data_IF_568772103622
#
_entry.id   IF_568772103622
#
_cell.length_a   1.000
_cell.length_b   1.000
_cell.length_c   1.000
_cell.angle_alpha   90.00
_cell.angle_beta   90.00
_cell.angle_gamma   90.00
#
_symmetry.space_group_name_H-M   'P 1'
#
loop_
_entity.id
_entity.type
_entity.pdbx_description
1 polymer ?
#
# COMPACT_ATOMS: atom_id res chain seq x y z
N UNK A 1 16.14 -12.45 8.88
CA UNK A 1 15.03 -13.89 8.37
C UNK A 1 14.41 -12.74 7.68
N UNK A 2 13.77 -13.38 6.38
CA UNK A 2 13.12 -13.11 4.85
C UNK A 2 11.87 -13.79 4.94
N UNK A 3 10.96 -12.69 4.17
CA UNK A 3 9.60 -14.01 3.98
C UNK A 3 9.44 -13.97 2.73
N UNK A 4 9.93 -14.97 1.48
CA UNK A 4 9.55 -14.97 0.27
C UNK A 4 8.53 -14.17 0.11
N UNK A 5 8.23 -13.34 -1.12
CA UNK A 5 6.75 -12.14 -1.63
C UNK A 5 5.65 -13.70 -1.89
N UNK A 6 5.87 -14.53 -2.63
CA UNK A 6 5.49 -16.29 -3.20
C UNK A 6 4.84 -16.56 -1.32
N UNK A 7 4.91 -16.33 -0.56
CA UNK A 7 5.18 -17.00 0.60
C UNK A 7 4.37 -15.94 1.93
N UNK A 8 4.43 -14.55 0.92
CA UNK A 8 4.09 -14.23 2.45
C UNK A 8 2.36 -13.99 3.09
N UNK A 9 1.66 -13.94 1.71
CA UNK A 9 -0.37 -14.21 2.73
C UNK A 9 -0.23 -15.90 2.80
N UNK A 10 0.33 -16.80 2.57
CA UNK A 10 0.53 -18.00 2.98
C UNK A 10 1.12 -18.02 4.71
N UNK A 11 1.85 -17.35 5.03
CA UNK A 11 2.29 -16.63 6.22
C UNK A 11 1.24 -15.42 7.34
N UNK A 12 0.98 -15.02 6.52
CA UNK A 12 -0.53 -14.16 6.57
C UNK A 12 -1.64 -15.18 7.38
N UNK A 13 -1.96 -15.60 6.23
CA UNK A 13 -2.95 -17.10 6.25
C UNK A 13 -2.48 -17.87 7.84
N UNK A 14 -1.39 -18.43 8.08
CA UNK A 14 -0.75 -19.30 8.93
C UNK A 14 -0.94 -18.75 10.44
N UNK A 15 -0.71 -17.10 10.90
CA UNK A 15 -0.61 -16.24 11.86
C UNK A 15 -2.30 -16.14 11.57
N UNK A 16 -3.02 -15.79 11.24
CA UNK A 16 -4.86 -15.43 11.22
C UNK A 16 -4.99 -16.73 11.63
N UNK A 17 -4.88 -18.45 11.06
CA UNK A 17 -5.54 -19.48 11.83
C UNK A 17 -4.44 -19.79 13.15
N UNK A 18 -3.68 -19.03 13.85
CA UNK A 18 -3.93 -19.15 14.72
C UNK A 18 -4.40 -18.19 16.10
N UNK A 19 -5.00 -17.50 15.32
CA UNK A 19 -5.94 -16.79 15.82
C UNK A 19 -7.39 -17.25 16.15
N UNK A 20 -8.01 -18.10 14.64
CA UNK A 20 -9.51 -18.50 14.68
C UNK A 20 -9.14 -19.10 13.46
N UNK A 21 -10.02 -20.21 13.72
CA UNK A 21 -10.38 -21.31 12.03
C UNK A 21 -11.51 -20.53 11.05
N UNK A 22 -11.84 -19.36 11.41
CA UNK A 22 -13.36 -18.80 10.84
C UNK A 22 -12.52 -17.64 9.89
N UNK A 23 -11.36 -17.36 9.29
CA UNK A 23 -11.01 -16.26 8.75
C UNK A 23 -10.73 -17.57 6.98
N UNK A 24 -11.66 -16.80 5.91
CA UNK A 24 -10.97 -16.63 4.87
C UNK A 24 -10.20 -15.61 4.20
N UNK A 25 -8.89 -15.58 3.39
CA UNK A 25 -8.11 -14.79 3.11
C UNK A 25 -8.14 -14.38 1.38
N UNK A 26 -8.48 -13.65 0.86
CA UNK A 26 -7.94 -12.84 -0.27
C UNK A 26 -7.04 -11.63 -0.54
N UNK A 27 -6.11 -12.06 -1.57
CA UNK A 27 -5.02 -11.03 -2.01
C UNK A 27 -5.73 -10.28 -3.06
N UNK A 28 -5.21 -9.49 -3.30
CA UNK A 28 -5.11 -8.40 -4.27
C UNK A 28 -4.26 -8.23 -4.94
N UNK A 29 -3.97 -9.10 -6.01
CA UNK A 29 -2.56 -9.72 -7.12
C UNK A 29 -2.29 -8.30 -7.61
N UNK A 30 -0.48 -8.42 -8.36
CA UNK A 30 -0.06 -8.21 -7.52
C UNK A 30 0.34 -7.10 -6.97
N UNK A 31 -0.65 -5.98 -7.03
CA UNK A 31 0.09 -4.48 -7.06
C UNK A 31 -0.81 -3.68 -6.82
N UNK A 32 -2.10 -4.55 -5.99
CA UNK A 32 -3.49 -4.04 -5.67
C UNK A 32 -4.50 -3.91 -6.89
N UNK A 33 -5.29 -4.67 -6.85
CA UNK A 33 -6.42 -4.80 -7.68
C UNK A 33 -6.90 -3.89 -8.48
N UNK A 34 -7.42 -3.52 -9.54
CA UNK A 34 -8.20 -2.59 -10.22
C UNK A 34 -9.70 -3.30 -9.77
N UNK A 35 -10.29 -4.50 -9.54
CA UNK A 35 -11.58 -5.03 -9.56
C UNK A 35 -11.59 -5.79 -8.56
N UNK A 36 -13.03 -5.81 -8.30
CA UNK A 36 -13.33 -7.33 -7.21
C UNK A 36 -13.08 -8.69 -7.79
N UNK A 37 -13.40 -8.94 -9.07
CA UNK A 37 -13.34 -9.84 -10.15
C UNK A 37 -11.73 -10.44 -9.85
N UNK A 38 -10.77 -9.21 -9.77
CA UNK A 38 -9.28 -10.09 -9.75
C UNK A 38 -8.80 -10.40 -8.46
N UNK A 39 -9.91 -10.55 -6.91
CA UNK A 39 -9.31 -11.54 -6.15
C UNK A 39 -9.21 -12.54 -6.13
N UNK A 40 -8.09 -12.88 -5.71
CA UNK A 40 -7.57 -14.71 -5.53
C UNK A 40 -7.77 -15.04 -4.09
N UNK A 41 -8.46 -16.33 -3.78
CA UNK A 41 -8.87 -16.97 -2.66
C UNK A 41 -7.49 -17.95 -2.45
N UNK A 42 -7.12 -17.10 -1.28
CA UNK A 42 -5.78 -18.17 -1.22
C UNK A 42 -6.26 -19.71 -0.10
N UNK A 43 -7.50 -19.21 0.46
CA UNK A 43 -7.95 -20.46 1.61
C UNK A 43 -8.88 -21.48 0.62
N UNK A 44 -8.38 -22.43 0.38
CA UNK A 44 -8.96 -23.20 -0.64
C UNK A 44 -10.65 -23.69 -0.17
N UNK A 45 -11.39 -24.11 -1.20
CA UNK A 45 -12.65 -24.12 -1.09
C UNK A 45 -12.92 -25.31 -0.03
N UNK A 46 -12.66 -26.12 1.03
CA UNK A 46 -12.41 -27.02 1.68
C UNK A 46 -13.07 -26.41 2.99
N UNK A 47 -12.32 -24.75 3.02
CA UNK A 47 -13.23 -24.06 4.33
C UNK A 47 -14.41 -23.72 3.98
N UNK A 48 -15.12 -23.86 2.79
CA UNK A 48 -16.56 -23.50 2.95
C UNK A 48 -17.37 -24.98 3.11
N UNK A 49 -16.92 -25.89 3.49
CA UNK A 49 -17.65 -27.34 3.81
C UNK A 49 -18.36 -26.47 5.53
N UNK A 50 -17.83 -26.21 6.31
CA UNK A 50 -18.05 -25.40 7.51
C UNK A 50 -19.36 -24.49 7.71
N UNK A 51 -20.68 -25.20 8.76
CA UNK A 51 -21.53 -24.03 8.37
C UNK A 51 -21.10 -22.50 9.47
N UNK A 52 -20.03 -22.69 9.75
CA UNK A 52 -19.69 -21.87 10.84
C UNK A 52 -19.42 -20.38 9.95
N UNK A 53 -19.61 -19.40 10.50
CA UNK A 53 -19.48 -17.54 9.82
C UNK A 53 -18.04 -17.79 9.55
N UNK A 54 -17.43 -17.04 8.24
CA UNK A 54 -16.46 -16.96 8.02
C UNK A 54 -15.78 -15.71 7.80
N UNK A 55 -14.46 -15.03 8.78
CA UNK A 55 -13.91 -13.46 8.57
C UNK A 55 -13.67 -13.52 6.80
N UNK A 56 -14.00 -12.95 6.19
CA UNK A 56 -13.39 -12.58 5.13
C UNK A 56 -11.83 -11.49 5.55
N UNK A 57 -10.55 -11.90 5.06
CA UNK A 57 -9.92 -10.55 5.26
C UNK A 57 -9.21 -10.38 3.79
N UNK A 58 -9.08 -9.37 3.17
CA UNK A 58 -8.91 -8.41 2.25
C UNK A 58 -7.20 -8.31 2.34
N UNK A 59 -6.41 -8.89 1.81
CA UNK A 59 -4.74 -8.25 1.58
C UNK A 59 -4.78 -7.18 0.67
N UNK A 60 -4.42 -5.71 0.75
CA UNK A 60 -4.20 -4.67 -0.40
C UNK A 60 -3.27 -3.82 0.26
N UNK A 61 -1.86 -4.32 0.66
CA UNK A 61 -0.93 -4.19 1.31
C UNK A 61 0.44 -3.31 1.22
N UNK A 62 0.27 -3.91 -0.17
CA UNK A 62 1.99 -3.44 -1.58
C UNK A 62 1.64 -2.00 -2.07
N UNK A 63 0.29 -1.66 -2.48
CA UNK A 63 0.18 -0.19 -2.67
C UNK A 63 -0.70 0.35 -1.91
N UNK A 64 -0.65 1.81 -2.35
CA UNK A 64 -1.61 2.48 -1.36
C UNK A 64 -3.33 2.51 -1.94
N UNK A 65 -4.18 2.31 -1.04
CA UNK A 65 -5.19 1.23 -0.79
C UNK A 65 -6.28 2.52 -1.95
N UNK A 66 -6.68 1.79 -2.82
CA UNK A 66 -7.43 2.06 -3.82
C UNK A 66 -9.11 2.72 -3.56
N UNK A 67 -9.63 3.70 -3.07
CA UNK A 67 -10.68 3.69 -2.57
C UNK A 67 -12.29 3.15 -3.67
N UNK A 68 -11.77 4.04 -5.11
CA UNK A 68 -12.49 3.39 -6.12
C UNK A 68 -12.98 1.58 -5.45
N UNK A 69 -11.99 0.79 -5.84
CA UNK A 69 -12.41 -0.66 -5.78
C UNK A 69 -13.73 -0.99 -4.99
N UNK A 70 -13.88 -0.34 -3.63
CA UNK A 70 -15.03 -0.86 -2.72
C UNK A 70 -16.10 0.07 -3.18
N UNK A 71 -16.13 0.86 -4.17
CA UNK A 71 -17.13 2.42 -3.93
C UNK A 71 -17.91 1.24 -4.49
N UNK A 72 -17.92 0.40 -5.33
CA UNK A 72 -18.70 -0.25 -6.27
C UNK A 72 -20.02 -1.03 -5.21
N UNK A 73 -18.99 -1.53 -4.25
CA UNK A 73 -19.84 -2.23 -3.18
C UNK A 73 -21.19 -1.44 -2.80
N UNK A 74 -21.12 -0.16 -3.05
CA UNK A 74 -22.33 0.52 -2.06
C UNK A 74 -23.34 1.55 -3.52
N UNK A 75 -23.03 1.19 -4.74
CA UNK A 75 -23.40 1.71 -5.69
C UNK A 75 -24.84 0.66 -5.68
N UNK A 76 -24.67 -0.69 -5.62
CA UNK A 76 -26.10 -1.26 -6.06
C UNK A 76 -26.91 -1.23 -5.03
N UNK A 77 -28.25 -1.16 -5.57
CA UNK A 77 -29.08 -0.91 -4.79
C UNK A 77 -29.41 -2.18 -3.24
N UNK A 78 -29.69 -2.36 -2.37
CA UNK A 78 -29.95 -3.37 -1.49
C UNK A 78 -30.08 -4.80 -2.11
N UNK A 79 -30.76 -5.05 -3.09
CA UNK A 79 -31.32 -5.75 -4.00
C UNK A 79 -30.36 -6.59 -4.70
N UNK A 80 -29.75 -5.64 -5.38
CA UNK A 80 -28.59 -5.95 -6.68
C UNK A 80 -27.25 -6.52 -5.43
N UNK A 81 -27.19 -5.70 -4.68
CA UNK A 81 -26.42 -6.48 -3.59
C UNK A 81 -26.73 -7.71 -3.25
N UNK A 82 -27.53 -8.07 -2.64
CA UNK A 82 -28.00 -9.28 -2.42
C UNK A 82 -27.99 -10.69 -2.89
N UNK A 83 -28.08 -10.33 -4.36
CA UNK A 83 -28.36 -10.72 -5.99
C UNK A 83 -26.73 -11.30 -6.04
N UNK A 84 -26.39 -9.97 -6.22
CA UNK A 84 -24.60 -10.71 -6.74
C UNK A 84 -23.93 -11.45 -5.47
N UNK A 85 -24.55 -11.84 -4.39
CA UNK A 85 -24.14 -12.28 -3.33
C UNK A 85 -24.57 -13.67 -3.54
N UNK A 86 -25.79 -14.35 -4.07
CA UNK A 86 -25.79 -15.14 -4.46
C UNK A 86 -25.51 -15.89 -5.32
N UNK A 87 -24.82 -17.14 -5.28
CA UNK A 87 -24.42 -18.08 -6.78
C UNK A 87 -24.80 -19.14 -6.80
N UNK A 88 -25.28 -19.95 -7.55
CA UNK A 88 -25.69 -21.18 -7.89
C UNK A 88 -24.58 -22.17 -7.64
N UNK A 89 -24.38 -23.39 -7.31
CA UNK A 89 -23.31 -24.29 -7.78
C UNK A 89 -23.54 -24.93 -8.97
N UNK A 90 -22.87 -26.32 -8.99
CA UNK A 90 -23.02 -27.03 -10.23
C UNK A 90 -24.09 -27.84 -10.05
N UNK A 91 -24.75 -27.97 -8.90
CA UNK A 91 -25.70 -28.47 -8.02
C UNK A 91 -27.14 -27.64 -8.17
N UNK A 92 -27.24 -26.41 -9.15
CA UNK A 92 -28.11 -25.69 -8.45
C UNK A 92 -28.46 -25.26 -7.11
N UNK A 93 -27.71 -25.48 -6.33
CA UNK A 93 -28.17 -25.46 -5.22
C UNK A 93 -27.56 -23.66 -4.50
N UNK A 94 -28.39 -22.93 -3.73
CA UNK A 94 -28.02 -21.76 -3.74
C UNK A 94 -26.53 -21.72 -2.78
N UNK A 95 -25.78 -20.80 -3.03
CA UNK A 95 -24.50 -20.56 -2.12
C UNK A 95 -24.13 -19.46 -2.12
N UNK A 96 -24.15 -18.92 -1.03
CA UNK A 96 -24.26 -17.70 -0.24
C UNK A 96 -22.21 -17.03 -0.41
N UNK A 97 -21.86 -15.94 -1.43
CA UNK A 97 -20.60 -15.51 -1.21
C UNK A 97 -20.36 -14.87 0.14
N UNK A 98 -19.49 -15.49 1.06
CA UNK A 98 -19.13 -15.07 2.46
C UNK A 98 -18.55 -13.37 2.60
N UNK A 99 -17.73 -13.37 1.51
CA UNK A 99 -17.36 -11.58 1.33
C UNK A 99 -18.68 -10.91 1.88
N UNK A 100 -20.10 -11.23 2.22
CA UNK A 100 -21.39 -10.41 2.49
C UNK A 100 -21.52 -10.40 3.81
N UNK A 101 -21.43 -10.88 4.26
CA UNK A 101 -21.88 -11.32 6.05
C UNK A 101 -21.69 -10.58 7.10
N UNK A 102 -19.75 -10.62 6.62
CA UNK A 102 -18.75 -10.56 8.09
C UNK A 102 -18.68 -8.84 7.49
N UNK A 103 -18.09 -8.25 8.35
CA UNK A 103 -17.44 -7.00 8.72
C UNK A 103 -16.38 -8.10 8.24
N UNK A 104 -14.85 -6.95 7.16
CA UNK A 104 -14.40 -7.20 6.49
C UNK A 104 -13.40 -6.42 7.31
N UNK A 105 -11.98 -7.29 7.71
CA UNK A 105 -10.37 -7.16 7.47
C UNK A 105 -9.73 -6.67 6.20
N UNK A 106 -9.25 -5.70 6.38
CA UNK A 106 -8.43 -4.99 5.07
C UNK A 106 -7.20 -5.36 6.12
N UNK A 107 -6.58 -6.13 5.38
CA UNK A 107 -5.41 -5.57 5.64
C UNK A 107 -4.11 -4.79 4.62
N UNK A 108 -3.53 -3.41 5.48
CA UNK A 108 -2.81 -2.77 4.68
C UNK A 108 -1.53 -2.03 5.47
N UNK A 109 -0.57 -0.81 4.37
CA UNK A 109 0.22 -0.93 5.07
C UNK A 109 0.12 0.64 4.64
N UNK A 110 -0.84 1.44 5.33
CA UNK A 110 -1.03 3.25 5.13
C UNK A 110 -1.24 3.80 6.31
N UNK A 111 -0.50 4.43 6.75
CA UNK A 111 -1.13 5.25 7.96
C UNK A 111 -1.98 6.67 7.69
N UNK A 112 -2.55 7.88 8.79
CA UNK A 112 -3.28 8.81 7.97
C UNK A 112 -3.91 8.84 7.05
N UNK A 113 -4.38 7.69 6.54
CA UNK A 113 -5.43 7.22 5.18
C UNK A 113 -6.97 8.18 5.77
N UNK A 114 -7.23 8.91 5.16
CA UNK A 114 -8.82 9.18 5.14
C UNK A 114 -9.65 8.40 4.09
N UNK A 115 -8.85 7.58 3.64
CA UNK A 115 -9.43 6.55 3.00
C UNK A 115 -10.13 5.43 3.82
N UNK A 116 -9.42 5.34 4.81
CA UNK A 116 -9.94 4.23 5.76
C UNK A 116 -11.02 4.29 6.80
N UNK A 117 -11.25 6.02 6.94
CA UNK A 117 -12.31 6.26 7.64
C UNK A 117 -13.92 5.77 6.47
N UNK A 118 -13.86 6.14 5.34
CA UNK A 118 -14.71 5.97 4.38
C UNK A 118 -14.63 4.08 4.81
N UNK A 119 -13.78 3.44 4.24
CA UNK A 119 -13.76 1.91 4.74
C UNK A 119 -14.22 1.08 6.28
N UNK A 120 -14.08 2.21 7.09
CA UNK A 120 -14.62 1.59 8.16
C UNK A 120 -16.20 1.99 8.57
N UNK A 121 -16.80 3.07 7.70
CA UNK A 121 -18.17 3.27 7.72
C UNK A 121 -18.75 2.48 6.71
N UNK A 122 -18.01 1.42 6.13
CA UNK A 122 -18.30 0.24 5.06
C UNK A 122 -18.33 -1.21 5.80
N UNK A 123 -18.09 -0.73 7.14
CA UNK A 123 -18.15 -2.24 7.99
C UNK A 123 -16.91 -2.88 7.74
N UNK A 124 -15.70 -2.27 7.01
CA UNK A 124 -14.28 -2.74 6.87
C UNK A 124 -13.75 -2.71 8.33
N UNK A 125 -12.72 -2.94 9.48
CA UNK A 125 -11.93 -3.20 9.76
C UNK A 125 -10.38 -3.20 9.50
N UNK A 126 -9.53 -1.97 9.47
CA UNK A 126 -8.39 -1.66 9.06
C UNK A 126 -6.92 -2.94 9.87
N UNK A 127 -6.36 -3.66 9.35
CA UNK A 127 -5.44 -4.45 9.93
C UNK A 127 -3.98 -3.64 9.54
N UNK A 128 -3.73 -2.97 10.42
CA UNK A 128 -2.17 -2.21 9.56
C UNK A 128 -1.01 -3.08 10.09
N UNK A 129 0.00 -2.90 8.68
CA UNK A 129 1.57 -3.26 9.15
C UNK A 129 2.53 -3.04 7.93
N UNK A 130 3.49 -2.91 8.69
CA UNK A 130 4.87 -2.03 7.28
C UNK A 130 4.66 -3.19 6.79
N UNK A 131 4.23 -3.65 4.94
CA UNK A 131 4.04 -4.70 4.31
C UNK A 131 5.60 -4.63 3.86
N UNK A 132 5.99 -3.60 3.48
CA UNK A 132 6.96 -3.55 2.82
C UNK A 132 8.52 -3.52 3.35
N UNK A 133 8.12 -3.54 4.61
CA UNK A 133 8.88 -4.07 5.19
C UNK A 133 9.99 -5.67 5.45
N UNK A 134 8.96 -6.40 5.55
CA UNK A 134 9.21 -7.41 5.38
C UNK A 134 9.47 -7.90 3.81
N UNK A 135 8.63 -7.52 2.85
CA UNK A 135 9.04 -7.86 1.48
C UNK A 135 10.32 -7.51 0.98
N UNK A 136 11.16 -6.38 1.67
CA UNK A 136 12.14 -5.95 1.23
C UNK A 136 13.42 -6.03 1.76
N UNK A 137 13.34 -7.34 3.00
CA UNK A 137 14.17 -8.10 3.37
C UNK A 137 14.32 -9.65 2.73
N UNK A 138 13.59 -9.90 1.95
CA UNK A 138 13.39 -10.84 0.95
C UNK A 138 14.37 -10.38 -0.31
N UNK A 139 13.87 -8.99 -1.27
CA UNK A 139 14.37 -8.64 -2.30
C UNK A 139 15.71 -8.10 -1.88
N UNK A 140 15.99 -7.51 -1.23
CA UNK A 140 17.08 -6.91 -0.10
C UNK A 140 18.35 -7.77 0.47
N UNK A 141 18.01 -8.98 0.43
CA UNK A 141 18.60 -10.12 1.31
C UNK A 141 19.97 -10.15 0.61
N UNK A 142 20.63 -10.24 -0.76
CA UNK A 142 21.57 -9.74 -0.59
C UNK A 142 22.91 -8.91 -0.63
N UNK A 143 21.99 -7.36 0.01
CA UNK A 143 22.78 -6.51 0.34
C UNK A 143 23.30 -6.76 1.88
N UNK A 144 22.61 -7.55 2.24
CA UNK A 144 23.33 -7.68 3.53
C UNK A 144 24.45 -8.16 3.59
N UNK A 145 25.07 -8.71 2.68
CA UNK A 145 26.76 -9.07 2.70
C UNK A 145 27.68 -8.32 1.57
N UNK A 146 26.74 -7.14 1.23
CA UNK A 146 28.10 -6.42 0.55
C UNK A 146 28.48 -5.16 1.85
N UNK A 147 29.71 -5.88 1.57
CA UNK A 147 31.14 -4.98 2.52
C UNK A 147 30.94 -3.40 1.77
N UNK A 148 30.86 -2.59 2.31
CA UNK A 148 31.00 -1.27 1.01
C UNK A 148 33.01 -1.38 1.41
N UNK A 149 33.05 -1.53 0.20
CA UNK A 149 34.84 -1.53 -0.39
C UNK A 149 34.73 0.49 -0.20
N UNK A 150 36.18 0.21 -0.70
CA UNK A 150 36.21 2.22 -0.29
C UNK A 150 35.82 2.88 -1.42
N UNK A 151 35.10 3.88 -1.36
CA UNK A 151 34.02 4.00 -2.53
C UNK A 151 35.05 5.23 -3.33
N UNK A 152 34.78 4.71 -5.00
CA UNK A 152 35.19 6.35 -5.52
C UNK A 152 34.45 6.92 -6.01
N UNK A 153 34.03 8.28 -5.42
CA UNK A 153 33.37 8.95 -5.67
C UNK A 153 33.48 9.92 -6.49
N UNK A 154 32.29 9.95 -7.31
CA UNK A 154 32.14 10.92 -8.59
C UNK A 154 31.15 11.72 -8.79
N UNK A 155 29.45 11.09 -7.57
CA UNK A 155 28.57 12.08 -7.75
C UNK A 155 28.34 12.25 -6.46
N UNK A 156 27.58 13.17 -6.02
CA UNK A 156 27.29 13.37 -4.27
C UNK A 156 25.95 12.47 -4.16
N UNK A 157 25.16 13.11 -5.09
CA UNK A 157 23.70 12.31 -5.31
C UNK A 157 23.25 11.12 -5.75
N UNK A 158 22.73 10.36 -5.82
CA UNK A 158 22.41 9.20 -6.17
C UNK A 158 20.96 9.19 -6.16
N UNK A 159 20.12 9.15 -7.92
CA UNK A 159 18.70 9.31 -7.72
C UNK A 159 17.76 8.41 -8.59
N UNK A 160 17.57 7.33 -8.04
CA UNK A 160 16.51 6.57 -8.91
C UNK A 160 14.84 7.13 -9.05
N UNK A 161 15.02 7.07 -9.94
CA UNK A 161 13.68 7.72 -10.79
C UNK A 161 13.09 6.55 -11.78
N UNK A 162 12.03 5.53 -11.51
CA UNK A 162 11.33 4.78 -13.14
C UNK A 162 9.93 4.78 -13.24
N UNK A 163 9.59 6.15 -12.75
CA UNK A 163 8.48 6.39 -12.77
C UNK A 163 7.36 7.44 -12.64
N UNK A 164 7.35 8.56 -12.97
CA UNK A 164 6.62 10.31 -12.65
C UNK A 164 5.22 10.36 -12.52
N UNK A 165 4.52 9.66 -13.34
CA UNK A 165 2.85 9.68 -13.53
C UNK A 165 2.17 9.48 -11.98
N UNK A 166 0.90 10.00 -11.76
CA UNK A 166 0.13 9.78 -11.19
C UNK A 166 0.49 10.65 -9.91
N UNK A 167 0.82 9.72 -8.47
CA UNK A 167 0.76 10.66 -7.56
C UNK A 167 2.52 10.57 -7.39
N UNK A 168 3.34 10.69 -8.49
CA UNK A 168 4.67 10.68 -8.90
C UNK A 168 5.25 11.98 -9.61
N UNK A 169 3.85 12.68 -9.90
CA UNK A 169 4.08 14.20 -10.88
C UNK A 169 5.51 14.72 -10.26
N UNK A 170 5.55 15.45 -9.17
CA UNK A 170 6.23 16.38 -7.95
C UNK A 170 7.89 15.76 -8.67
N UNK A 171 8.44 14.62 -9.18
CA UNK A 171 9.34 13.78 -9.52
C UNK A 171 10.11 14.72 -10.64
N UNK A 172 9.16 15.41 -11.87
CA UNK A 172 9.48 16.41 -13.14
C UNK A 172 10.19 17.59 -12.00
N UNK A 173 9.15 18.02 -11.04
CA UNK A 173 9.27 19.31 -10.85
C UNK A 173 10.60 19.31 -9.44
N UNK A 174 11.08 18.12 -8.76
CA UNK A 174 11.89 17.86 -8.34
C UNK A 174 13.18 18.13 -9.22
N UNK A 175 13.18 17.57 -10.16
CA UNK A 175 14.45 17.37 -11.49
C UNK A 175 14.61 18.91 -11.91
N UNK A 176 13.22 19.55 -12.23
CA UNK A 176 13.65 20.90 -12.55
C UNK A 176 14.24 21.60 -11.22
N UNK A 177 14.07 21.78 -10.66
CA UNK A 177 14.61 22.74 -9.24
C UNK A 177 15.99 22.22 -9.48
N UNK A 178 16.29 21.07 -9.44
CA UNK A 178 17.89 20.57 -9.81
C UNK A 178 18.69 21.10 -10.80
N UNK A 179 18.02 21.91 -12.02
CA UNK A 179 18.34 22.57 -13.02
C UNK A 179 18.42 23.97 -12.42
N UNK A 180 17.81 24.04 -11.75
CA UNK A 180 17.51 25.87 -11.57
C UNK A 180 18.52 26.42 -10.52
N UNK A 181 18.98 25.31 -9.43
CA UNK A 181 19.99 25.25 -8.75
C UNK A 181 21.17 24.90 -9.11
N UNK A 182 21.36 24.60 -10.47
CA UNK A 182 22.91 24.10 -10.72
C UNK A 182 23.17 22.74 -10.09
N UNK A 183 22.58 21.68 -9.82
CA UNK A 183 22.58 20.48 -9.03
C UNK A 183 23.20 19.75 -10.05
N UNK A 184 23.06 19.24 -11.60
CA UNK A 184 23.05 18.31 -12.45
C UNK A 184 23.95 17.36 -12.19
N UNK A 185 25.21 18.63 -12.30
CA UNK A 185 26.67 17.89 -12.34
C UNK A 185 27.33 16.78 -10.67
N UNK A 186 26.10 17.23 -9.67
CA UNK A 186 26.23 16.21 -8.85
C UNK A 186 25.25 15.33 -8.24
N UNK A 187 24.42 14.85 -9.50
CA UNK A 187 23.57 13.41 -9.85
C UNK A 187 23.81 12.42 -10.30
N UNK A 188 24.19 11.31 -9.58
CA UNK A 188 24.02 10.73 -10.66
C UNK A 188 22.46 10.33 -10.60
N UNK A 189 21.38 9.87 -12.39
CA UNK A 189 19.93 10.26 -11.75
C UNK A 189 19.42 8.91 -13.11
N UNK A 190 18.30 8.42 -13.00
CA UNK A 190 17.54 7.34 -14.07
C UNK A 190 16.25 8.28 -14.43
N UNK A 191 16.69 10.16 -13.89
CA UNK A 191 15.31 10.50 -14.48
C UNK A 191 14.92 10.52 -15.92
N UNK A 192 14.05 10.29 -16.58
CA UNK A 192 13.19 9.74 -17.98
C UNK A 192 12.48 11.39 -18.32
N UNK A 193 12.27 11.36 -19.03
CA UNK A 193 11.49 12.25 -19.53
C UNK A 193 9.96 11.80 -20.44
N UNK A 194 10.46 10.72 -20.70
CA UNK A 194 9.43 9.50 -21.28
C UNK A 194 9.20 8.88 -20.16
N UNK A 195 7.73 8.68 -19.83
CA UNK A 195 6.91 7.69 -19.07
C UNK A 195 7.25 6.32 -19.37
N UNK A 196 7.89 5.81 -18.79
CA UNK A 196 8.06 4.17 -19.22
C UNK A 196 7.19 3.28 -19.54
N UNK A 197 5.91 3.39 -19.01
CA UNK A 197 4.44 2.52 -18.52
C UNK A 197 4.02 2.87 -20.13
N UNK A 198 3.63 4.50 -20.46
CA UNK A 198 2.85 5.22 -20.93
C UNK A 198 3.34 5.51 -22.08
N UNK A 199 4.84 5.36 -22.45
CA UNK A 199 5.38 5.85 -23.58
C UNK A 199 5.20 7.32 -23.93
N UNK A 200 4.61 8.08 -23.16
CA UNK A 200 4.90 9.56 -23.01
C UNK A 200 5.39 10.01 -22.85
N UNK A 201 5.89 11.30 -23.41
CA UNK A 201 6.50 12.78 -23.19
C UNK A 201 5.99 13.51 -22.27
N UNK A 202 6.74 13.84 -21.21
CA UNK A 202 6.19 15.01 -20.04
C UNK A 202 5.31 16.10 -20.96
N UNK A 203 5.78 16.75 -21.56
CA UNK A 203 5.48 18.03 -22.70
C UNK A 203 3.76 17.56 -23.21
N UNK A 204 3.37 16.13 -23.06
CA UNK A 204 2.12 15.30 -23.88
C UNK A 204 1.17 14.93 -22.42
N UNK A 205 2.15 15.36 -21.48
CA UNK A 205 1.24 15.07 -19.92
C UNK A 205 0.04 15.88 -19.15
N UNK A 206 -0.98 15.49 -19.38
CA UNK A 206 -1.73 16.53 -18.57
C UNK A 206 -1.61 16.25 -16.78
N UNK A 207 -1.06 16.83 -16.28
CA UNK A 207 -0.73 17.26 -14.50
C UNK A 207 -2.02 17.10 -13.81
N UNK A 208 -1.91 16.18 -13.14
CA UNK A 208 -2.75 16.52 -12.18
C UNK A 208 -3.04 17.59 -11.05
N UNK A 209 -1.50 18.00 -10.61
CA UNK A 209 -0.82 19.62 -10.29
C UNK A 209 -0.46 20.06 -11.11
N UNK A 210 -0.93 21.59 -11.47
CA UNK A 210 0.07 21.97 -12.33
C UNK A 210 1.35 22.40 -11.89
N UNK A 211 1.36 22.47 -10.11
CA UNK A 211 2.81 23.12 -9.55
C UNK A 211 3.85 21.86 -10.01
N UNK A 212 3.55 20.91 -10.46
CA UNK A 212 4.56 19.63 -10.51
C UNK A 212 5.03 19.65 -12.23
N UNK A 213 4.72 20.57 -12.84
CA UNK A 213 4.73 20.34 -14.34
C UNK A 213 6.43 21.80 -14.58
N UNK A 214 7.07 21.05 -15.04
CA UNK A 214 8.73 21.70 -14.71
C UNK A 214 8.70 22.13 -16.44
N UNK A 215 9.39 23.89 -15.55
CA UNK A 215 9.82 24.65 -16.95
C UNK A 215 11.08 24.50 -17.20
N UNK A 216 12.11 23.89 -17.28
CA UNK A 216 13.12 23.79 -17.62
C UNK A 216 13.03 21.97 -18.98
N UNK A 217 13.55 22.29 -20.13
CA UNK A 217 14.04 21.26 -20.32
C UNK A 217 14.52 19.91 -20.38
N UNK A 218 14.46 18.40 -19.40
CA UNK A 218 15.17 17.93 -18.59
C UNK A 218 15.66 17.26 -19.89
N UNK A 219 15.69 16.99 -21.04
CA UNK A 219 16.67 16.03 -21.94
C UNK A 219 18.22 16.62 -21.90
N UNK A 220 17.89 18.41 -22.51
CA UNK A 220 19.33 18.68 -22.19
C UNK A 220 20.49 18.88 -21.08
N UNK A 221 19.45 18.70 -19.93
CA UNK A 221 20.18 18.64 -18.80
C UNK A 221 20.51 17.35 -18.06
N UNK A 222 19.44 16.46 -18.28
CA UNK A 222 19.61 15.03 -17.35
C UNK A 222 19.81 14.08 -18.20
N UNK A 223 21.34 14.05 -18.84
CA UNK A 223 21.77 12.45 -19.54
C UNK A 223 21.04 11.74 -18.23
N UNK A 224 20.52 10.10 -18.97
CA UNK A 224 20.25 8.87 -18.38
C UNK A 224 21.76 8.30 -17.61
N UNK A 225 22.23 8.82 -16.63
CA UNK A 225 23.13 8.10 -16.38
C UNK A 225 23.46 6.79 -15.25
N UNK A 226 22.06 6.66 -15.19
CA UNK A 226 21.90 5.09 -14.77
C UNK A 226 20.71 4.53 -15.14
N UNK A 227 21.07 3.25 -15.74
CA UNK A 227 20.07 2.26 -16.50
C UNK A 227 18.70 2.05 -15.58
N UNK A 228 17.78 2.64 -16.48
CA UNK A 228 16.55 2.62 -15.46
C UNK A 228 16.35 0.94 -15.31
N UNK A 229 15.77 0.58 -13.97
CA UNK A 229 15.66 -0.59 -13.14
C UNK A 229 14.28 -1.21 -13.64
N UNK A 230 13.54 -1.86 -14.17
CA UNK A 230 12.43 -2.95 -14.65
C UNK A 230 11.68 -2.68 -13.26
N UNK A 231 12.09 -3.02 -11.98
CA UNK A 231 11.75 -3.22 -10.89
C UNK A 231 12.48 -2.11 -9.43
N UNK A 232 11.38 -1.51 -9.14
CA UNK A 232 11.97 -0.51 -8.19
C UNK A 232 12.75 -1.03 -6.92
N UNK A 233 12.63 -2.73 -6.60
CA UNK A 233 13.47 -2.89 -6.07
C UNK A 233 14.73 -3.67 -6.44
N UNK A 234 15.02 -3.10 -7.34
CA UNK A 234 16.54 -3.25 -8.12
C UNK A 234 17.93 -2.12 -7.63
N UNK A 235 18.87 -2.22 -7.64
CA UNK A 235 19.68 -1.47 -7.38
C UNK A 235 21.27 -2.20 -7.97
N UNK A 236 22.12 -1.08 -8.23
CA UNK A 236 23.19 -1.42 -8.51
C UNK A 236 23.96 -0.75 -7.78
N UNK A 237 25.21 -1.76 -7.42
CA UNK A 237 26.26 -1.76 -5.99
C UNK A 237 27.29 -0.52 -6.72
N UNK A 238 27.74 -0.34 -7.90
CA UNK A 238 28.22 0.44 -8.49
C UNK A 238 28.22 1.63 -8.46
N UNK A 239 26.40 1.76 -8.41
CA UNK A 239 26.11 3.27 -8.32
C UNK A 239 26.13 4.00 -6.71
N UNK A 240 25.80 2.73 -5.36
CA UNK A 240 26.31 3.19 -4.16
C UNK A 240 27.62 3.53 -4.16
N UNK A 241 28.59 2.82 -5.07
CA UNK A 241 30.07 2.88 -4.60
C UNK A 241 30.55 4.49 -5.27
N UNK A 242 30.30 5.02 -6.30
CA UNK A 242 30.00 6.22 -6.82
C UNK A 242 29.18 7.57 -6.07
N UNK A 243 28.62 7.24 -5.40
CA UNK A 243 27.91 8.50 -4.77
C UNK A 243 27.98 8.14 -3.06
N UNK A 244 27.45 9.34 -2.74
CA UNK A 244 27.48 9.43 -1.15
C UNK A 244 26.28 9.39 -0.23
N UNK A 245 24.86 10.20 -0.99
CA UNK A 245 23.65 9.90 -0.99
C UNK A 245 22.71 9.42 -1.42
N UNK A 246 21.80 9.02 -0.84
CA UNK A 246 20.76 8.49 -1.64
C UNK A 246 19.61 9.64 -2.11
N UNK A 247 19.07 9.78 -2.66
CA UNK A 247 17.91 11.10 -2.42
C UNK A 247 16.70 10.33 -2.93
N UNK A 248 16.02 9.64 -1.66
CA UNK A 248 15.01 8.88 -2.07
C UNK A 248 13.18 9.57 -2.67
N UNK A 249 12.75 9.36 -4.08
CA UNK A 249 11.35 9.90 -4.57
C UNK A 249 10.78 8.71 -3.91
N UNK A 250 9.99 9.28 -2.78
CA UNK A 250 8.74 7.95 -2.75
C UNK A 250 7.56 7.84 -3.80
N UNK A 251 6.56 6.76 -3.43
CA UNK A 251 5.42 7.03 -4.73
C UNK A 251 4.47 8.15 -3.83
N UNK A 252 4.09 7.91 -2.71
CA UNK A 252 3.07 9.01 -1.92
C UNK A 252 4.12 10.34 -1.74
N UNK A 253 4.00 11.47 -2.28
CA UNK A 253 4.53 12.88 -1.57
C UNK A 253 3.40 14.09 -1.65
N UNK A 254 2.63 14.60 -2.63
CA UNK A 254 1.78 15.22 -2.30
C UNK A 254 0.68 14.71 -1.77
N UNK A 255 0.48 14.16 -1.19
CA UNK A 255 -0.33 13.57 -0.08
C UNK A 255 -0.43 13.55 1.64
N UNK A 256 -1.63 12.92 2.26
CA UNK A 256 -1.58 13.36 3.90
C UNK A 256 -1.08 12.02 3.69
N UNK A 257 -1.35 10.49 3.10
CA UNK A 257 -1.03 9.12 3.76
C UNK A 257 0.39 8.87 3.70
N UNK A 258 0.66 8.08 4.69
CA UNK A 258 2.21 7.69 5.47
C UNK A 258 2.37 6.08 4.43
N UNK A 259 2.72 6.27 3.26
CA UNK A 259 3.10 4.81 3.02
C UNK A 259 4.15 4.73 2.62
N UNK A 260 5.59 4.50 3.25
CA UNK A 260 6.94 4.27 2.78
C UNK A 260 7.10 2.78 2.08
N UNK A 261 7.54 2.48 0.99
CA UNK A 261 7.96 1.41 0.08
C UNK A 261 9.32 0.60 -0.01
N UNK A 262 9.41 0.01 -0.73
CA UNK A 262 11.11 -0.40 -0.73
C UNK A 262 12.02 0.61 -1.39
N UNK A 263 11.52 1.89 -1.69
CA UNK A 263 12.62 2.92 -2.33
C UNK A 263 12.95 3.57 -0.89
N UNK A 264 12.47 3.48 0.35
CA UNK A 264 13.10 4.30 1.53
C UNK A 264 13.92 2.98 1.98
N UNK A 265 13.45 1.95 1.96
CA UNK A 265 14.77 1.02 2.08
C UNK A 265 15.55 0.46 1.94
N UNK A 266 15.74 0.43 0.44
CA UNK A 266 16.82 0.63 -0.65
C UNK A 266 18.24 1.16 0.16
N UNK A 267 18.28 2.48 0.27
CA UNK A 267 19.40 2.90 1.15
C UNK A 267 19.78 2.26 2.35
N UNK A 268 18.84 2.15 2.75
CA UNK A 268 19.39 1.31 4.57
C UNK A 268 19.56 0.21 3.80
N UNK A 269 18.93 -0.56 3.78
CA UNK A 269 19.52 -2.25 3.29
C UNK A 269 21.13 -2.19 2.37
N UNK A 270 21.09 -0.87 1.52
CA UNK A 270 22.55 -0.69 0.69
C UNK A 270 23.77 -0.28 2.10
N UNK A 271 22.73 0.03 3.16
CA UNK A 271 24.18 1.00 4.28
C UNK A 271 24.09 2.26 3.50
N UNK A 272 23.63 2.83 2.57
CA UNK A 272 23.98 4.34 2.32
C UNK A 272 23.30 5.55 3.04
N UNK A 273 23.24 6.47 3.56
CA UNK A 273 23.53 7.61 3.72
C UNK A 273 22.12 8.50 2.77
N UNK A 274 20.81 8.91 3.21
CA UNK A 274 19.57 9.25 2.21
C UNK A 274 19.19 10.25 2.66
N UNK A 275 18.34 10.88 1.50
CA UNK A 275 17.20 12.14 1.86
C UNK A 275 16.17 11.87 1.08
N UNK A 276 15.02 11.78 2.16
CA UNK A 276 14.03 10.82 1.38
C UNK A 276 12.87 12.17 1.43
N UNK A 277 12.41 12.32 0.51
CA UNK A 277 11.24 13.19 -0.26
C UNK A 277 10.04 12.23 -0.21
N UNK A 278 9.47 12.04 0.70
CA UNK A 278 8.55 11.49 0.81
C UNK A 278 6.83 12.28 1.90
N UNK A 279 5.74 11.79 1.81
CA UNK A 279 4.88 12.49 2.99
C UNK A 279 5.78 13.12 3.90
N UNK A 280 4.99 13.92 4.16
CA UNK A 280 5.62 14.90 5.67
C UNK A 280 5.53 13.98 6.63
N UNK A 281 6.21 13.60 7.77
CA UNK A 281 6.23 12.80 8.92
C UNK A 281 7.34 11.76 8.28
N UNK A 282 7.60 11.39 7.30
CA UNK A 282 8.24 10.18 7.28
C UNK A 282 9.07 9.84 7.75
N UNK A 283 10.26 10.56 8.05
CA UNK A 283 11.20 9.94 9.36
C UNK A 283 11.00 9.89 10.39
N UNK A 284 9.83 10.53 10.63
CA UNK A 284 9.64 10.90 12.54
C UNK A 284 8.77 8.86 12.36
N UNK A 285 8.44 8.45 10.98
CA UNK A 285 7.56 7.43 10.74
C UNK A 285 8.81 5.97 11.07
N UNK A 286 10.25 6.46 9.81
CA UNK A 286 10.85 5.45 10.17
C UNK A 286 11.79 5.29 11.41
N UNK A 287 11.71 6.49 12.31
CA UNK A 287 12.43 6.67 13.46
C UNK A 287 11.67 5.67 14.66
N UNK A 288 10.55 5.30 14.16
CA UNK A 288 9.21 4.63 14.87
C UNK A 288 9.69 2.98 15.01
N UNK A 289 10.26 3.06 13.94
CA UNK A 289 10.61 1.42 13.64
C UNK A 289 12.20 1.27 14.28
N UNK A 290 12.90 2.28 14.98
CA UNK A 290 14.01 2.12 15.79
C UNK A 290 15.49 2.61 14.51
N UNK A 291 15.21 3.31 13.47
CA UNK A 291 16.37 3.47 12.66
C UNK A 291 16.37 4.69 12.90
N UNK A 292 17.53 4.97 12.79
CA UNK A 292 18.08 7.00 12.97
C UNK A 292 18.09 7.51 11.64
N UNK A 293 17.69 8.70 11.70
CA UNK A 293 17.66 9.60 11.07
C UNK A 293 18.82 10.92 11.07
N UNK A 294 19.38 11.60 9.99
CA UNK A 294 20.68 12.53 9.88
C UNK A 294 20.24 13.93 10.60
N UNK A 295 19.29 14.26 11.22
CA UNK A 295 19.11 15.29 11.72
C UNK A 295 20.20 16.22 12.21
N UNK A 296 20.81 15.55 13.26
CA UNK A 296 22.15 16.57 13.92
C UNK A 296 23.43 16.55 12.88
N UNK A 297 23.44 16.21 11.62
CA UNK A 297 24.20 16.12 10.33
C UNK A 297 23.94 17.62 9.43
N UNK A 298 22.47 17.13 9.22
CA UNK A 298 21.95 18.00 7.99
C UNK A 298 20.50 18.37 8.29
N UNK A 299 20.11 19.47 7.98
CA UNK A 299 18.54 19.99 8.67
C UNK A 299 17.37 18.95 7.30
N UNK A 300 16.83 18.28 9.04
CA UNK A 300 15.60 17.57 8.20
C UNK A 300 14.20 18.36 8.52
N UNK A 301 13.97 19.49 8.89
CA UNK A 301 12.53 20.14 9.26
C UNK A 301 12.24 20.03 7.75
N UNK A 302 12.49 19.86 6.74
CA UNK A 302 11.77 19.57 5.51
C UNK A 302 10.64 18.67 6.04
N UNK A 303 10.64 17.69 6.81
CA UNK A 303 9.75 16.32 7.17
C UNK A 303 8.81 16.66 7.77
N UNK A 304 8.72 18.27 8.22
CA UNK A 304 7.59 18.61 9.16
C UNK A 304 6.61 19.52 8.21
N UNK A 305 6.87 20.18 6.83
CA UNK A 305 6.54 20.87 6.09
C UNK A 305 5.15 19.97 5.67
N UNK A 306 4.26 20.85 5.93
CA UNK A 306 2.62 19.81 5.38
C UNK A 306 2.76 20.61 3.94
N UNK A 307 3.40 21.73 3.77
CA UNK A 307 2.99 22.08 2.39
C UNK A 307 3.85 21.09 1.24
N UNK A 308 3.27 20.70 0.06
CA UNK A 308 4.37 19.96 -0.72
C UNK A 308 5.40 20.41 -1.56
N UNK A 309 5.01 21.47 -2.23
CA UNK A 309 5.91 22.86 -2.70
C UNK A 309 6.76 23.12 -2.00
N UNK A 310 6.64 23.34 -1.13
CA UNK A 310 7.66 24.37 0.12
C UNK A 310 8.75 23.05 0.28
N UNK A 311 7.35 21.44 0.85
CA UNK A 311 8.65 20.52 1.32
C UNK A 311 9.98 20.43 0.21
N UNK A 312 9.42 20.42 -0.83
CA UNK A 312 9.98 20.20 -2.17
C UNK A 312 11.33 21.31 -2.38
N UNK A 313 10.91 22.25 -2.40
CA UNK A 313 11.93 23.22 -2.46
C UNK A 313 13.14 23.55 -0.66
N UNK A 314 12.36 23.24 0.07
CA UNK A 314 13.13 22.39 1.40
C UNK A 314 14.34 20.83 1.28
N UNK A 315 14.05 20.49 0.64
CA UNK A 315 14.64 18.89 0.31
C UNK A 315 15.86 19.67 -0.94
N UNK A 316 15.93 20.40 -1.98
CA UNK A 316 16.27 20.69 -3.17
C UNK A 316 17.39 21.69 -2.46
N UNK A 317 17.31 22.63 -1.54
CA UNK A 317 18.04 23.49 -1.05
C UNK A 317 18.80 22.90 0.35
N UNK A 318 18.52 22.09 1.06
CA UNK A 318 19.46 20.95 1.60
C UNK A 318 20.30 20.46 0.65
N UNK A 319 20.04 19.65 -0.57
CA UNK A 319 21.28 19.04 -1.44
C UNK A 319 21.85 20.18 -1.85
N UNK A 320 21.30 21.75 -2.15
CA UNK A 320 22.69 22.63 -2.62
C UNK A 320 23.38 22.79 -1.57
N UNK A 321 22.79 23.49 -0.06
CA UNK A 321 23.67 23.46 1.03
C UNK A 321 24.72 21.84 0.69
N UNK A 322 24.15 20.77 0.92
CA UNK A 322 25.76 19.62 1.00
C UNK A 322 26.20 19.95 -0.25
N UNK A 323 25.49 20.31 -1.35
CA UNK A 323 27.11 20.19 -2.72
C UNK A 323 27.94 21.69 -2.31
N UNK A 324 27.88 22.53 -1.42
CA UNK A 324 28.66 23.23 -1.22
C UNK A 324 29.26 23.08 0.32
N UNK A 325 29.54 22.05 0.80
CA UNK A 325 30.38 21.63 2.01
C UNK A 325 31.75 22.21 1.35
N UNK A 326 32.67 22.23 2.34
CA UNK A 326 34.11 22.59 2.35
C UNK A 326 34.59 20.92 2.59
N UNK A 327 35.73 20.52 1.68
CA UNK A 327 36.24 19.06 1.82
C UNK A 327 36.01 18.50 3.45
N UNK A 328 36.41 19.50 4.08
CA UNK A 328 36.23 18.87 6.02
C UNK A 328 35.11 19.04 6.07
N UNK A 329 34.82 19.35 6.09
CA UNK A 329 32.61 18.99 6.16
C UNK A 329 32.25 18.16 5.68
N UNK A 330 32.65 17.67 4.41
CA UNK A 330 32.37 16.86 3.49
C UNK A 330 32.66 15.49 4.17
N UNK A 331 34.05 15.55 4.78
CA UNK A 331 34.40 14.22 5.63
C UNK A 331 34.15 14.23 6.68
N UNK A 332 33.99 14.91 7.23
CA UNK A 332 33.24 15.09 8.65
C UNK A 332 32.16 14.38 9.08
N UNK A 333 31.24 15.18 8.10
CA UNK A 333 29.50 15.05 8.22
C UNK A 333 29.08 13.82 7.29
N UNK A 334 30.03 13.48 6.21
CA UNK A 334 30.12 11.82 5.69
C UNK A 334 30.41 10.80 6.35
N UNK A 335 31.62 10.86 7.20
CA UNK A 335 32.07 9.62 7.78
C UNK A 335 30.78 9.41 9.07
N UNK A 336 30.32 10.60 10.08
CA UNK A 336 28.94 10.69 10.89
C UNK A 336 27.82 9.90 9.97
N UNK A 337 27.51 10.61 8.99
CA UNK A 337 26.52 9.58 7.80
C UNK A 337 26.27 8.56 7.88
N UNK A 338 27.58 7.93 7.66
CA UNK A 338 28.21 6.24 6.90
C UNK A 338 27.99 5.75 8.46
N UNK A 339 28.35 6.25 9.60
CA UNK A 339 27.80 5.54 10.88
C UNK A 339 26.68 5.13 10.99
N UNK A 340 25.47 6.16 10.80
CA UNK A 340 24.11 6.37 10.67
C UNK A 340 23.97 5.01 9.70
N UNK A 341 24.46 5.26 8.57
CA UNK A 341 23.88 4.63 7.36
C UNK A 341 23.99 3.04 7.90
N UNK A 342 25.32 2.55 8.52
CA UNK A 342 25.56 1.17 8.46
C UNK A 342 25.07 0.77 10.19
N UNK A 343 24.47 1.55 10.84
CA UNK A 343 23.60 1.19 12.26
C UNK A 343 22.33 0.28 11.69
N UNK A 344 21.66 1.75 10.44
CA UNK A 344 20.18 1.30 10.15
C UNK A 344 20.39 0.00 9.32
N UNK A 345 21.62 -0.42 8.43
CA UNK A 345 21.68 -1.61 7.37
C UNK A 345 21.63 -2.82 8.76
N UNK A 346 22.18 -2.48 9.73
CA UNK A 346 22.15 -3.57 10.73
C UNK A 346 20.95 -3.79 11.36
N UNK A 347 20.31 -2.55 11.57
CA UNK A 347 18.88 -2.62 12.86
C UNK A 347 18.09 -3.33 11.13
N UNK A 348 18.19 -2.82 9.86
CA UNK A 348 16.90 -3.12 8.94
C UNK A 348 17.01 -4.82 8.85
N UNK A 349 18.39 -5.99 8.53
CA UNK A 349 18.50 -7.22 9.04
C UNK A 349 18.72 -7.99 10.36
N UNK A 350 18.06 -7.07 11.53
CA UNK A 350 17.97 -7.59 12.48
C UNK A 350 17.18 -8.60 12.67
N UNK A 351 16.79 -9.17 13.88
CA UNK A 351 15.66 -10.09 14.40
C UNK A 351 14.85 -9.56 15.05
N UNK A 352 15.26 -8.08 15.77
CA UNK A 352 14.50 -7.15 16.56
C UNK A 352 13.39 -6.37 15.51
N UNK A 353 14.21 -6.02 14.48
CA UNK A 353 13.07 -5.31 13.56
C UNK A 353 12.19 -6.37 12.88
N UNK A 354 12.28 -7.36 12.32
CA UNK A 354 11.58 -8.30 11.42
C UNK A 354 10.40 -8.85 13.03
N UNK A 355 11.11 -9.21 13.79
CA UNK A 355 9.73 -9.03 15.34
C UNK A 355 9.18 -8.05 15.23
N UNK A 356 9.64 -6.71 15.39
CA UNK A 356 8.31 -5.98 15.31
C UNK A 356 7.58 -6.00 14.56
N UNK A 357 7.60 -5.61 13.36
CA UNK A 357 6.83 -5.71 12.06
C UNK A 357 5.73 -7.35 11.98
N UNK A 358 6.26 -8.14 12.50
CA UNK A 358 5.29 -9.31 12.73
C UNK A 358 4.44 -9.18 13.96
N UNK A 359 4.90 -9.03 15.44
CA UNK A 359 4.22 -8.21 16.61
C UNK A 359 3.36 -7.48 15.94
N UNK A 360 3.30 -6.54 15.44
CA UNK A 360 2.52 -5.32 14.81
C UNK A 360 1.38 -5.80 14.22
N UNK A 361 1.43 -7.02 13.10
CA UNK A 361 0.67 -7.61 12.18
C UNK A 361 -0.17 -8.63 13.04
N UNK A 362 0.73 -9.36 14.05
CA UNK A 362 -0.01 -10.35 14.86
C UNK A 362 -1.20 -9.86 15.56
N UNK A 363 -0.65 -8.60 16.42
CA UNK A 363 -1.79 -7.76 17.74
C UNK A 363 -3.16 -6.72 16.94
N UNK A 364 -2.55 -6.22 15.61
CA UNK A 364 -3.30 -5.73 14.75
C UNK A 364 -4.52 -6.70 14.23
N UNK A 365 -4.08 -8.01 13.68
CA UNK A 365 -5.12 -8.90 12.99
C UNK A 365 -5.45 -9.72 14.34
N UNK A 366 -5.06 -9.96 15.58
CA UNK A 366 -6.09 -10.25 17.05
C UNK A 366 -7.37 -9.58 17.08
N UNK A 367 -6.39 -7.99 17.36
CA UNK A 367 -7.29 -6.86 17.69
C UNK A 367 -8.76 -6.95 16.94
N UNK A 368 -8.40 -6.75 15.83
CA UNK A 368 -9.24 -7.07 14.63
C UNK A 368 -10.56 -7.75 14.35
N UNK A 369 -10.21 -9.51 14.97
CA UNK A 369 -10.71 -10.65 15.05
C UNK A 369 -11.56 -10.26 16.09
N UNK A 370 -11.18 -9.99 17.39
CA UNK A 370 -11.85 -10.20 18.85
C UNK A 370 -12.99 -8.88 18.37
N UNK A 371 -12.80 -7.93 17.70
CA UNK A 371 -13.67 -6.79 17.33
C UNK A 371 -15.01 -7.50 16.44
N UNK A 372 -14.46 -8.18 15.43
CA UNK A 372 -15.51 -8.85 14.78
C UNK A 372 -16.49 -9.76 15.33
N UNK A 373 -15.97 -10.51 16.09
CA UNK A 373 -16.33 -11.61 17.33
C UNK A 373 -17.64 -10.74 17.60
N UNK A 374 -17.07 -9.81 18.36
CA UNK A 374 -18.06 -8.79 19.04
C UNK A 374 -19.57 -8.14 18.36
N UNK A 375 -19.25 -8.58 17.07
CA UNK A 375 -20.09 -7.18 16.20
C UNK A 375 -20.99 -7.90 15.17
N UNK A 376 -20.78 -9.09 15.22
CA UNK A 376 -20.63 -10.39 14.41
C UNK A 376 -22.65 -11.00 14.89
N UNK A 377 -23.13 -10.10 14.66
CA UNK A 377 -24.63 -10.61 14.23
C UNK A 377 -25.19 -10.49 13.39
N UNK A 378 -26.09 -11.50 12.55
CA UNK A 378 -26.54 -11.26 11.45
C UNK A 378 -28.20 -10.25 11.41
N UNK A 379 -28.34 -9.76 12.49
CA UNK A 379 -29.16 -9.41 13.00
C UNK A 379 -29.71 -7.97 11.82
N UNK A 380 -28.58 -6.94 11.72
CA UNK A 380 -28.72 -6.27 10.78
C UNK A 380 -29.12 -6.64 9.39
N UNK A 381 -28.52 -7.88 9.05
CA UNK A 381 -28.66 -8.71 7.79
C UNK A 381 -30.41 -8.67 7.70
N UNK A 382 -30.34 -9.87 8.57
CA UNK A 382 -31.76 -10.33 8.94
C UNK A 382 -33.24 -9.31 9.00
N UNK A 383 -32.61 -8.09 9.68
CA UNK A 383 -33.47 -6.79 9.49
C UNK A 383 -33.80 -6.06 8.16
N UNK A 384 -32.75 -6.24 7.03
CA UNK A 384 -32.23 -5.78 6.07
C UNK A 384 -33.26 -6.71 4.85
N UNK A 385 -32.92 -8.10 4.99
CA UNK A 385 -33.93 -8.61 4.39
C UNK A 385 -35.53 -9.10 4.70
N UNK A 386 -35.64 -8.37 5.59
CA UNK A 386 -37.15 -8.77 6.58
C UNK A 386 -37.44 -7.35 5.66
N UNK A 387 -36.93 -5.57 6.04
CA UNK A 387 -37.43 -4.74 5.71
C UNK A 387 -37.66 -4.71 3.51
N UNK A 388 -36.70 -5.30 2.94
CA UNK A 388 -36.56 -5.21 1.85
C UNK A 388 -37.91 -6.42 1.42
N UNK A 389 -38.21 -7.09 1.94
CA UNK A 389 -39.57 -8.19 1.28
C UNK A 389 -40.88 -7.12 2.20
N UNK A 390 -40.67 -6.78 2.54
CA UNK A 390 -41.66 -5.54 3.18
C UNK A 390 -42.47 -4.16 2.67
N UNK A 391 -40.63 -4.17 1.78
CA UNK A 391 -41.00 -2.88 0.56
C UNK A 391 -42.88 -3.11 -0.41
N UNK A 392 -43.13 -1.85 -0.18
CA UNK A 392 -44.43 -1.76 -1.06
C UNK A 392 -44.29 -1.64 -2.44
N UNK A 393 -43.19 -1.55 -3.69
CA UNK A 393 -42.76 -2.12 -4.57
C UNK A 393 -43.13 -3.51 -4.85
N UNK A 394 -42.20 -4.34 -3.52
CA UNK A 394 -41.92 -5.86 -3.52
C UNK A 394 -43.87 -6.38 -3.67
N UNK A 395 -44.62 -5.92 -3.07
CA UNK A 395 -46.23 -6.03 -2.93
C UNK A 395 -46.93 -5.87 -4.19
N UNK A 396 -46.47 -4.15 -4.74
CA UNK A 396 -47.21 -3.94 -6.11
C UNK A 396 -46.56 -5.04 -7.09
N UNK A 397 -45.27 -5.42 -7.32
CA UNK A 397 -44.54 -6.40 -7.87
C UNK A 397 -45.33 -7.59 -7.97
N UNK A 398 -45.88 -8.58 -6.82
CA UNK A 398 -46.74 -9.61 -6.51
C UNK A 398 -48.18 -9.09 -6.94
N UNK A 399 -48.56 -8.09 -7.22
CA UNK A 399 -49.49 -8.23 -7.62
C UNK A 399 -49.75 -7.98 -9.25
N UNK A 400 -49.15 -7.43 -9.80
CA UNK A 400 -48.46 -7.47 -11.40
C UNK A 400 -48.53 -9.07 -11.73
N UNK A 401 -47.93 -9.45 -11.02
CA UNK A 401 -47.52 -11.15 -11.42
C UNK A 401 -48.99 -11.87 -11.36
N UNK A 402 -50.13 -11.64 -10.44
CA UNK A 402 -51.28 -12.33 -10.90
C UNK A 402 -52.25 -12.23 -12.24
N UNK A 403 -51.11 -11.33 -13.06
CA UNK A 403 -51.50 -10.80 -14.42
C UNK A 403 -50.78 -12.05 -15.49
N UNK A 404 -49.91 -12.44 -15.41
CA UNK A 404 -49.35 -13.69 -15.94
C UNK A 404 -47.53 -13.27 -16.73
N UNK A 405 -47.24 -11.91 -16.48
CA UNK A 405 -45.74 -11.49 -16.89
C UNK A 405 -44.73 -11.45 -16.69
N UNK A 406 -43.84 -11.74 -15.36
CA UNK A 406 -42.65 -11.63 -15.39
C UNK A 406 -41.24 -12.60 -14.00
N UNK A 407 -40.37 -12.20 -14.23
CA UNK A 407 -39.28 -13.60 -13.91
C UNK A 407 -39.09 -13.18 -12.02
N UNK A 408 -40.05 -12.10 -11.74
CA UNK A 408 -40.23 -11.40 -10.05
C UNK A 408 -40.33 -12.88 -9.15
N UNK A 409 -41.66 -13.88 -9.67
CA UNK A 409 -41.86 -14.44 -8.45
C UNK A 409 -40.27 -15.40 -7.99
N UNK A 410 -39.23 -15.83 -8.62
CA UNK A 410 -38.22 -16.56 -8.29
C UNK A 410 -37.49 -15.92 -7.76
N UNK A 411 -37.29 -14.38 -8.06
CA UNK A 411 -36.16 -13.62 -7.02
C UNK A 411 -36.58 -13.61 -5.73
N UNK A 412 -38.31 -13.56 -5.62
CA UNK A 412 -38.33 -13.33 -3.98
C UNK A 412 -38.60 -14.56 -3.10
N UNK A 413 -38.90 -15.69 -3.96
CA UNK A 413 -38.50 -17.05 -3.32
C UNK A 413 -36.91 -17.34 -3.11
N UNK A 414 -36.22 -16.48 -3.98
CA UNK A 414 -34.75 -16.73 -3.66
C UNK A 414 -34.51 -15.89 -2.20
N UNK A 415 -35.06 -14.64 -2.15
CA UNK A 415 -34.76 -13.62 -0.98
C UNK A 415 -35.16 -14.70 0.53
N UNK A 416 -36.77 -14.67 0.51
CA UNK A 416 -37.27 -16.04 1.24
C UNK A 416 -36.23 -17.29 1.69
N UNK A 417 -35.78 -17.89 0.66
CA UNK A 417 -34.87 -18.87 1.06
C UNK A 417 -33.30 -18.00 1.94
N UNK A 418 -33.04 -17.09 1.23
CA UNK A 418 -31.68 -16.88 2.13
C UNK A 418 -32.12 -16.54 3.44
N UNK A 419 -33.52 -15.79 3.36
CA UNK A 419 -33.45 -15.13 5.09
C UNK A 419 -33.59 -16.43 5.64
N UNK A 420 -34.00 -17.78 5.77
CA UNK A 420 -34.44 -18.59 6.25
C UNK A 420 -32.87 -18.92 6.83
N UNK A 421 -32.33 -19.37 5.82
CA UNK A 421 -31.03 -19.96 5.72
C UNK A 421 -30.02 -18.37 6.83
N UNK A 422 -29.88 -17.32 6.62
CA UNK A 422 -29.21 -16.66 7.31
C UNK A 422 -29.70 -16.62 8.85
N UNK A 423 -31.32 -16.64 9.37
CA UNK A 423 -31.85 -16.64 10.50
C UNK A 423 -31.31 -18.32 11.07
N UNK A 424 -31.42 -19.34 10.43
CA UNK A 424 -30.63 -20.31 10.90
C UNK A 424 -29.26 -20.63 11.64
N UNK A 425 -28.40 -19.94 10.36
CA UNK A 425 -27.43 -19.61 10.68
C UNK A 425 -27.19 -18.66 12.00
N UNK A 426 -27.91 -17.66 11.77
CA UNK A 426 -27.85 -16.68 13.28
C UNK A 426 -28.42 -17.87 14.75
N UNK A 427 -29.30 -18.33 14.83
CA UNK A 427 -29.65 -19.38 16.02
C UNK A 427 -28.44 -20.03 16.42
N UNK A 428 -27.38 -21.02 15.10
CA UNK A 428 -26.63 -21.52 15.52
C UNK A 428 -25.47 -20.39 16.09
N UNK A 429 -25.40 -19.55 15.85
CA UNK A 429 -24.45 -18.60 16.42
C UNK A 429 -24.87 -18.05 18.10
N UNK A 430 -25.79 -18.34 18.27
CA UNK A 430 -26.21 -17.91 20.23
C UNK A 430 -26.00 -19.01 20.53
N UNK A 431 -25.83 -20.57 20.32
CA UNK A 431 -25.82 -21.38 20.90
C UNK A 431 -24.37 -21.79 21.21
#
# INVERSE_FOLDING_TARGET
>A
MSIPLDRLYHYIDNIAKEITDNIIIYRFYPHGSKKLEDLEELTGPETWQNKALKISMYCNDQEPLNYKLYQNINVDSPFNKILKLLSLDKDNNLKIKPTIYNKVCLVHSEQRSKNLIKYQNNQFIGVYYWSHALLTLDWFRFAQHIHQKKKTITKTFLIYNRAWSGTREYRLKFVDLLIELGLVDNCQSSVSPVEPKLGLHYNQHQFNNSAWCPGNILEDHFPINTAPSHYSADFNINDYQSTDIEVVLETLFDDDRLHLTEKSLRPIACGQPFILAGTHGSLEYLRSYGFKTFGHIWDEHYDQVEDPEERLIKITDLMHKISRWSAEERVNNLAEAQAIADYNKNHFFSKEFFNQVISELKNNLQSAVTQLHKTNSFEPFINRLEHLLSFKEIKEFLEDEKNGQHPGKNKINQIETVLKIVKELHQIQQE
#
